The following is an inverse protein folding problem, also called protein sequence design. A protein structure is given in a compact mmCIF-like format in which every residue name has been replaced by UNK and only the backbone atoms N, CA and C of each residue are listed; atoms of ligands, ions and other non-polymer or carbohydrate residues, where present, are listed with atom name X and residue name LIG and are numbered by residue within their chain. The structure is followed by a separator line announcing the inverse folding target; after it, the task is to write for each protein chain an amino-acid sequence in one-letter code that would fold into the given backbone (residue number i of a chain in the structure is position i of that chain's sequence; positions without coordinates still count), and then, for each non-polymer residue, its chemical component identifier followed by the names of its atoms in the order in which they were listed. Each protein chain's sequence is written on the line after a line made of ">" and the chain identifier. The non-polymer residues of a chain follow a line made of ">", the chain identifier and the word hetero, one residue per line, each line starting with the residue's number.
data_IF_881116554197
#
_entry.id   IF_881116554197
#
_cell.length_a   1.000
_cell.length_b   1.000
_cell.length_c   1.000
_cell.angle_alpha   90.00
_cell.angle_beta   90.00
_cell.angle_gamma   90.00
#
_symmetry.space_group_name_H-M   'P 1'
#
loop_
_entity.id
_entity.type
_entity.pdbx_description
1 polymer ?
#
# COMPACT_ATOMS: atom_id res chain seq x y z
N UNK A 1 8.06 -0.17 -17.04
CA UNK A 1 9.00 -1.35 -15.92
C UNK A 1 8.48 -0.32 -14.59
N UNK A 2 7.58 -1.85 -13.59
CA UNK A 2 6.83 -1.20 -12.37
C UNK A 2 8.04 -1.07 -11.29
N UNK A 3 7.40 0.30 -10.60
CA UNK A 3 8.35 0.45 -9.14
C UNK A 3 8.49 -0.10 -8.11
N UNK A 4 8.92 -0.19 -6.90
CA UNK A 4 8.91 -1.33 -5.87
C UNK A 4 8.27 -0.15 -4.63
N UNK A 5 7.14 -0.44 -3.94
CA UNK A 5 6.60 0.07 -3.16
C UNK A 5 7.08 -0.92 -1.45
N UNK A 6 7.49 -0.07 -0.50
CA UNK A 6 7.28 -0.54 0.52
C UNK A 6 6.69 -0.22 1.83
N UNK A 7 5.63 -1.09 2.19
CA UNK A 7 4.50 -1.36 2.80
C UNK A 7 4.13 -1.56 3.67
N UNK A 8 3.90 -1.27 5.09
CA UNK A 8 4.36 -1.60 6.46
C UNK A 8 2.80 -1.76 6.70
N UNK A 9 2.25 -2.80 7.94
CA UNK A 9 1.07 -2.96 8.61
C UNK A 9 0.82 -2.47 9.94
N UNK A 10 0.04 -1.42 10.16
CA UNK A 10 -0.13 -1.37 11.51
C UNK A 10 -0.30 -2.45 12.54
N UNK A 11 -0.22 -2.26 13.64
CA UNK A 11 -0.28 -3.37 14.77
C UNK A 11 0.61 -4.57 14.37
N UNK A 12 1.59 -4.89 13.61
CA UNK A 12 3.02 -5.40 12.93
C UNK A 12 4.22 -5.07 14.05
N UNK A 13 4.53 -5.43 14.23
CA UNK A 13 6.36 -4.66 15.08
C UNK A 13 6.78 -4.24 14.19
N UNK A 14 6.87 -2.93 14.70
CA UNK A 14 6.94 -1.58 14.10
C UNK A 14 7.71 -1.11 12.98
N UNK A 15 8.77 -1.78 12.49
CA UNK A 15 9.66 -2.03 11.95
C UNK A 15 9.79 -2.87 10.52
N UNK A 16 8.49 -3.75 10.52
CA UNK A 16 8.70 -4.21 8.73
C UNK A 16 8.30 -3.64 8.39
N UNK A 17 8.89 -3.82 6.81
CA UNK A 17 8.65 -3.26 5.57
C UNK A 17 8.58 -4.75 4.61
N UNK A 18 7.52 -4.35 3.98
CA UNK A 18 7.07 -5.94 2.76
C UNK A 18 7.06 -4.59 1.75
N UNK A 19 7.82 -5.86 0.64
CA UNK A 19 8.20 -5.30 -0.99
C UNK A 19 6.77 -5.57 -1.70
N UNK A 20 6.50 -4.76 -2.80
CA UNK A 20 5.33 -4.81 -3.86
C UNK A 20 5.67 -4.24 -4.83
N UNK A 21 5.67 -4.75 -5.92
CA UNK A 21 5.66 -3.98 -7.18
C UNK A 21 4.27 -3.54 -7.34
N UNK A 22 4.27 -1.87 -7.99
CA UNK A 22 3.20 -1.03 -8.10
C UNK A 22 3.45 -0.08 -9.72
N UNK A 23 2.36 0.02 -10.37
CA UNK A 23 2.39 0.97 -11.09
C UNK A 23 1.88 2.78 -10.99
N UNK A 24 1.21 2.51 -9.63
CA UNK A 24 0.02 3.48 -8.75
C UNK A 24 1.84 4.33 -8.80
N UNK A 25 1.30 5.33 -8.91
CA UNK A 25 1.77 6.82 -9.01
C UNK A 25 1.50 6.98 -7.92
N UNK A 26 2.35 8.60 -7.07
CA UNK A 26 1.89 9.58 -6.55
C UNK A 26 1.30 9.48 -4.73
N UNK A 27 1.71 8.12 -4.49
CA UNK A 27 1.81 7.20 -3.46
C UNK A 27 2.27 8.07 -2.22
N UNK A 28 1.50 8.65 -1.32
CA UNK A 28 2.40 9.70 -0.13
C UNK A 28 2.51 8.57 0.88
N UNK A 29 3.22 8.67 1.76
CA UNK A 29 3.67 8.26 3.12
C UNK A 29 2.34 8.11 3.79
N UNK A 30 1.60 6.55 4.51
CA UNK A 30 0.58 6.72 5.28
C UNK A 30 -0.38 6.59 4.45
N UNK A 31 -0.43 6.13 2.94
CA UNK A 31 -1.39 5.76 1.97
C UNK A 31 -1.98 4.55 2.08
N UNK A 32 -2.91 4.23 2.50
CA UNK A 32 -3.47 2.80 2.53
C UNK A 32 -3.98 1.96 1.20
N UNK A 33 -3.33 0.87 1.25
CA UNK A 33 -3.35 0.77 0.00
C UNK A 33 -3.99 -1.17 0.18
N UNK A 34 -4.42 -1.48 -1.24
CA UNK A 34 -4.91 -3.06 -0.88
C UNK A 34 -3.73 -4.00 -1.36
N UNK A 35 -3.05 -4.62 -0.43
CA UNK A 35 -2.25 -5.95 -0.82
C UNK A 35 -2.67 -7.47 -1.11
N UNK A 36 -1.95 -8.20 -1.63
CA UNK A 36 -2.34 -9.60 -1.82
C UNK A 36 -1.04 -10.06 -0.80
N UNK A 37 -1.71 -10.96 0.54
CA UNK A 37 -1.07 -11.90 0.98
C UNK A 37 -1.09 -13.05 0.10
N UNK A 38 -0.79 -14.26 1.49
CA UNK A 38 -0.62 -15.49 0.53
C UNK A 38 -1.89 -16.42 0.55
N UNK A 39 -3.08 -15.84 1.93
CA UNK A 39 -4.12 -16.68 1.54
C UNK A 39 -5.57 -15.38 1.16
N UNK A 40 -5.37 -14.10 1.20
CA UNK A 40 -5.98 -13.14 0.79
C UNK A 40 -5.46 -12.04 0.49
N UNK A 41 -6.52 -10.81 0.87
CA UNK A 41 -5.60 -9.17 0.76
C UNK A 41 -5.99 -8.76 2.12
N UNK A 42 -5.25 -7.46 2.11
CA UNK A 42 -5.07 -7.02 3.54
C UNK A 42 -4.86 -5.17 3.46
N UNK A 43 -5.07 -4.67 3.84
CA UNK A 43 -5.16 -2.91 4.09
C UNK A 43 -3.57 -2.86 4.58
N UNK A 44 -2.75 -2.61 3.90
CA UNK A 44 -1.08 -1.94 4.41
C UNK A 44 -1.17 -0.22 3.84
N UNK A 45 -0.05 0.08 4.45
CA UNK A 45 0.43 1.31 4.55
C UNK A 45 1.27 1.21 4.08
N UNK A 46 1.54 2.57 2.61
CA UNK A 46 2.75 3.18 1.50
C UNK A 46 4.12 3.46 2.74
N UNK A 47 5.11 3.01 3.03
CA UNK A 47 5.95 3.30 3.45
C UNK A 47 7.06 4.57 2.31
N UNK A 48 7.29 4.16 1.42
CA UNK A 48 8.18 4.77 0.56
C UNK A 48 8.41 3.99 -1.14
N UNK A 49 8.69 4.64 -2.16
CA UNK A 49 9.33 3.70 -3.34
C UNK A 49 10.98 3.39 -2.58
N UNK A 50 11.14 1.77 -3.67
CA UNK A 50 12.08 1.53 -3.78
C UNK A 50 13.39 1.31 -4.79
N UNK A 51 14.69 1.71 -4.69
CA UNK A 51 15.30 1.38 -5.61
C UNK A 51 16.36 0.05 -5.85
N UNK A 52 16.01 -0.29 -4.17
CA UNK A 52 17.36 -1.24 -3.62
C UNK A 52 16.79 -2.63 -4.72
N UNK A 53 17.60 -3.37 -5.24
CA UNK A 53 17.61 -4.87 -6.23
C UNK A 53 17.43 -5.65 -5.31
N UNK A 54 17.51 -5.41 -4.25
CA UNK A 54 17.19 -6.36 -2.43
C UNK A 54 15.16 -6.61 -2.52
N UNK A 55 14.93 -5.63 -2.76
CA UNK A 55 13.66 -4.58 -2.42
C UNK A 55 13.08 -5.29 -3.53
N UNK A 56 13.45 -4.97 -4.85
CA UNK A 56 12.84 -5.83 -6.03
C UNK A 56 12.84 -7.05 -5.91
N UNK A 57 13.66 -8.19 -5.95
CA UNK A 57 13.86 -9.26 -5.41
C UNK A 57 12.20 -9.88 -5.14
N UNK A 58 12.30 -9.16 -3.79
CA UNK A 58 11.67 -9.84 -2.83
C UNK A 58 10.51 -9.08 -3.49
N UNK A 59 9.89 -8.15 -4.44
CA UNK A 59 8.40 -8.13 -4.58
C UNK A 59 8.07 -8.66 -5.28
N UNK A 60 7.45 -10.18 -4.86
CA UNK A 60 6.70 -10.81 -5.55
C UNK A 60 5.70 -10.67 -5.70
N UNK A 61 4.83 -9.80 -5.20
CA UNK A 61 3.24 -9.52 -5.89
C UNK A 61 2.96 -8.00 -5.91
N UNK A 62 2.30 -7.51 -6.16
CA UNK A 62 1.79 -6.43 -6.85
C UNK A 62 0.42 -5.91 -6.00
N UNK A 63 0.59 -4.51 -5.74
CA UNK A 63 -0.31 -4.00 -5.00
C UNK A 63 -1.46 -3.98 -6.01
N UNK A 64 -2.61 -3.87 -5.48
CA UNK A 64 -3.98 -3.92 -5.91
C UNK A 64 -4.72 -2.96 -6.47
N UNK A 65 -5.21 -1.57 -5.40
CA UNK A 65 -5.40 -0.41 -5.52
C UNK A 65 -4.98 0.47 -4.51
N UNK A 66 -4.94 1.39 -4.33
CA UNK A 66 -4.99 2.43 -3.47
C UNK A 66 -5.91 2.28 -2.59
N UNK A 67 -6.62 2.98 -1.49
CA UNK A 67 -7.89 3.09 -1.18
C UNK A 67 -8.38 4.50 -0.67
N UNK A 68 -9.35 4.84 -1.63
CA UNK A 68 -10.02 6.44 -1.75
C UNK A 68 -10.47 6.67 -0.21
N UNK A 69 -9.91 7.45 0.76
CA UNK A 69 -10.13 7.55 1.98
C UNK A 69 -11.01 9.33 1.47
N UNK A 70 -10.79 9.51 1.20
CA UNK A 70 -11.05 11.14 0.74
C UNK A 70 -12.21 11.23 0.09
N UNK A 71 -12.43 10.66 -0.83
CA UNK A 71 -13.96 10.01 -1.10
C UNK A 71 -14.74 9.25 -0.34
N UNK A 72 -14.37 8.21 0.55
CA UNK A 72 -15.29 7.96 1.48
C UNK A 72 -15.48 8.96 2.38
N UNK A 73 -14.64 9.52 3.29
CA UNK A 73 -15.39 10.56 3.98
C UNK A 73 -16.02 11.63 3.53
N UNK A 74 -15.92 11.88 2.63
CA UNK A 74 -16.89 13.43 1.76
C UNK A 74 -18.36 12.25 1.54
N UNK A 75 -18.26 11.20 1.06
CA UNK A 75 -19.14 10.46 1.10
C UNK A 75 -20.44 10.20 2.70
N UNK A 76 -19.66 9.50 3.83
CA UNK A 76 -19.48 9.84 5.11
C UNK A 76 -20.20 11.29 5.50
N UNK A 77 -19.67 12.22 5.39
CA UNK A 77 -20.08 13.68 5.73
C UNK A 77 -21.33 14.01 4.87
N UNK A 78 -21.55 13.80 3.22
CA UNK A 78 -22.53 13.99 2.98
C UNK A 78 -24.41 13.42 3.18
N UNK A 79 -23.98 12.24 3.74
CA UNK A 79 -24.86 10.89 3.96
C UNK A 79 -25.28 11.13 5.50
N UNK A 80 -24.75 12.21 6.10
CA UNK A 80 -25.71 12.57 7.68
C UNK A 80 -27.00 13.25 7.03
N UNK A 81 -27.63 13.24 5.73
CA UNK A 81 -28.92 13.89 5.45
C UNK A 81 -29.77 12.91 5.68
#
# INVERSE_FOLDING_TARGET
>A
MGRIALIYFKGATEHMEYSYETDIEGLKKDDPVVVPTNTSFSIGYFSRYSINKIHARNATKCIVQKVDIEAYEIKMFLGDM
#
